data_IF_046991584166
#
_entry.id   IF_046991584166
#
_cell.length_a   1.000
_cell.length_b   1.000
_cell.length_c   1.000
_cell.angle_alpha   90.00
_cell.angle_beta   90.00
_cell.angle_gamma   90.00
#
_symmetry.space_group_name_H-M   'P 1'
#
loop_
_entity.id
_entity.type
_entity.pdbx_description
1 polymer ?
#
# COMPACT_ATOMS: atom_id res chain seq x y z
N UNK A 1 7.91 -43.39 1.79
CA UNK A 1 9.00 -42.97 3.09
C UNK A 1 8.17 -42.32 4.28
N UNK A 2 8.09 -44.20 4.80
CA UNK A 2 7.22 -43.75 6.13
C UNK A 2 8.69 -43.99 7.29
N UNK A 3 8.09 -43.20 8.65
CA UNK A 3 9.03 -42.74 9.77
C UNK A 3 10.40 -42.13 9.73
N UNK A 4 10.53 -41.85 8.10
CA UNK A 4 12.07 -41.01 8.36
C UNK A 4 12.74 -40.41 9.21
N UNK A 5 11.65 -39.33 10.03
CA UNK A 5 12.25 -38.34 10.82
C UNK A 5 11.47 -38.67 12.24
N UNK A 6 11.33 -40.20 12.46
CA UNK A 6 10.24 -40.66 13.62
C UNK A 6 11.15 -39.89 15.12
N UNK A 7 10.30 -39.51 15.92
CA UNK A 7 11.09 -39.27 17.52
C UNK A 7 12.37 -38.11 17.13
N UNK A 8 12.97 -37.46 15.77
CA UNK A 8 14.36 -36.80 15.76
C UNK A 8 13.70 -35.22 16.23
N UNK A 9 13.89 -35.18 17.50
CA UNK A 9 13.26 -34.08 18.22
C UNK A 9 14.05 -32.73 17.94
N UNK A 10 14.75 -32.73 17.28
CA UNK A 10 15.84 -31.48 17.03
C UNK A 10 15.61 -31.50 15.30
N UNK A 11 15.22 -31.93 14.62
CA UNK A 11 15.00 -31.85 13.10
C UNK A 11 14.34 -31.02 12.67
N UNK A 12 15.32 -29.81 12.50
CA UNK A 12 14.70 -28.56 11.28
C UNK A 12 15.77 -28.13 10.07
N UNK A 13 15.62 -28.94 9.27
CA UNK A 13 16.31 -28.70 7.92
C UNK A 13 15.59 -28.82 6.66
N UNK A 14 15.82 -27.88 5.93
CA UNK A 14 14.99 -27.52 4.71
C UNK A 14 14.98 -28.63 3.60
N UNK A 15 13.73 -29.04 3.75
CA UNK A 15 13.38 -30.62 2.46
C UNK A 15 12.27 -30.11 2.23
N UNK A 16 12.14 -28.66 1.94
CA UNK A 16 10.46 -28.32 0.86
C UNK A 16 11.01 -28.92 -0.76
N UNK A 17 12.25 -28.81 -1.02
CA UNK A 17 12.85 -29.53 -2.47
C UNK A 17 12.78 -30.58 -2.82
N UNK A 18 12.09 -31.82 -1.99
CA UNK A 18 12.37 -32.88 -1.98
C UNK A 18 11.29 -33.03 -3.07
N UNK A 19 11.28 -34.29 -4.15
CA UNK A 19 10.46 -34.74 -5.05
C UNK A 19 9.77 -35.66 -4.78
N UNK A 20 9.08 -35.29 -4.05
CA UNK A 20 7.68 -36.62 -3.68
C UNK A 20 6.24 -37.23 -4.39
N UNK A 21 6.64 -36.79 -5.53
CA UNK A 21 5.02 -37.52 -6.97
C UNK A 21 5.34 -38.66 -7.01
N UNK A 22 6.46 -39.18 -6.80
CA UNK A 22 6.36 -40.75 -6.98
C UNK A 22 5.86 -41.98 -5.37
N UNK A 23 5.78 -40.99 -4.50
CA UNK A 23 5.62 -40.93 -3.14
C UNK A 23 4.68 -41.99 -2.43
N UNK A 24 4.27 -43.36 -2.13
CA UNK A 24 3.12 -44.21 -1.89
C UNK A 24 2.64 -43.94 -0.77
N UNK A 25 3.47 -43.97 0.32
CA UNK A 25 3.16 -43.93 2.16
C UNK A 25 4.11 -42.50 2.74
N UNK A 26 3.60 -42.42 3.65
CA UNK A 26 4.03 -41.15 4.27
C UNK A 26 3.79 -40.99 5.82
N UNK A 27 3.46 -42.60 6.35
CA UNK A 27 2.88 -43.18 7.39
C UNK A 27 3.88 -42.53 8.25
N UNK A 28 3.43 -41.72 9.20
CA UNK A 28 4.29 -41.42 10.85
C UNK A 28 5.86 -40.31 10.15
N UNK A 29 5.56 -39.98 9.10
CA UNK A 29 6.97 -39.34 8.84
C UNK A 29 7.59 -38.60 9.89
N UNK A 30 6.92 -37.75 10.41
CA UNK A 30 7.17 -36.50 11.69
C UNK A 30 6.56 -36.86 13.38
N UNK A 31 6.61 -38.09 13.25
CA UNK A 31 6.09 -38.68 14.54
C UNK A 31 7.16 -38.65 15.50
N UNK A 32 6.73 -37.71 16.17
CA UNK A 32 7.89 -36.84 17.36
C UNK A 32 8.79 -36.20 17.29
N UNK A 33 8.71 -35.54 15.78
CA UNK A 33 9.89 -34.25 15.18
C UNK A 33 9.47 -32.84 15.59
N UNK A 34 9.44 -32.93 16.99
CA UNK A 34 9.17 -31.67 17.93
C UNK A 34 9.73 -29.99 17.31
N UNK A 35 10.74 -29.92 16.99
CA UNK A 35 11.49 -28.94 16.34
C UNK A 35 11.09 -28.57 14.59
N UNK A 36 10.94 -29.71 14.29
CA UNK A 36 10.46 -29.16 12.76
C UNK A 36 9.31 -27.66 11.97
N UNK A 37 9.71 -27.39 11.67
CA UNK A 37 9.02 -25.77 10.99
C UNK A 37 9.35 -25.45 9.94
N UNK A 38 9.77 -26.10 8.73
CA UNK A 38 10.47 -25.90 7.50
C UNK A 38 9.00 -26.14 7.03
N UNK A 39 9.20 -24.94 5.29
CA UNK A 39 7.90 -25.17 4.36
C UNK A 39 8.10 -26.34 3.51
N UNK A 40 6.71 -27.30 3.28
CA UNK A 40 6.80 -28.89 2.91
C UNK A 40 5.53 -28.73 1.97
N UNK A 41 4.99 -27.38 1.53
CA UNK A 41 3.87 -26.99 0.94
C UNK A 41 3.56 -27.19 -0.59
N UNK A 42 5.49 -27.54 -1.37
CA UNK A 42 5.66 -27.64 -2.23
C UNK A 42 5.70 -29.29 -2.77
N UNK A 43 4.80 -30.24 -2.03
CA UNK A 43 5.33 -31.57 -2.06
C UNK A 43 3.94 -31.98 -2.51
N UNK A 44 4.35 -32.63 -4.04
CA UNK A 44 2.72 -33.04 -4.65
C UNK A 44 2.70 -34.38 -3.77
N UNK A 45 1.66 -34.86 -3.52
CA UNK A 45 0.99 -35.93 -2.42
C UNK A 45 0.27 -36.01 -3.25
N UNK A 46 0.20 -36.82 -4.48
CA UNK A 46 -1.28 -37.35 -5.05
C UNK A 46 -1.69 -38.39 -5.75
N UNK A 47 0.16 -39.04 -5.46
CA UNK A 47 0.02 -40.56 -5.34
C UNK A 47 0.28 -40.90 -4.21
N UNK A 48 -0.05 -40.24 -2.88
CA UNK A 48 0.19 -40.87 -1.37
C UNK A 48 -0.93 -41.66 -1.16
N UNK A 49 -1.15 -43.09 -0.86
CA UNK A 49 -2.23 -43.90 -0.41
C UNK A 49 -2.48 -44.17 1.19
N UNK A 50 -1.47 -43.87 1.96
CA UNK A 50 -0.85 -43.16 3.64
C UNK A 50 -0.24 -42.49 4.30
N UNK A 51 -1.31 -41.62 4.86
CA UNK A 51 -0.97 -40.29 5.46
C UNK A 51 -1.14 -40.60 7.09
N UNK A 52 -1.21 -41.45 7.79
CA UNK A 52 -1.55 -42.07 8.99
C UNK A 52 -0.43 -41.37 9.75
N UNK A 53 -0.76 -39.59 10.35
CA UNK A 53 0.25 -39.61 11.15
C UNK A 53 -0.39 -39.90 12.52
N UNK A 54 0.73 -41.07 13.13
CA UNK A 54 -0.01 -41.25 14.83
C UNK A 54 -0.60 -40.48 15.37
N UNK A 55 -1.56 -40.34 16.58
CA UNK A 55 -2.18 -39.46 17.86
C UNK A 55 -1.35 -39.10 18.34
N UNK A 56 -1.30 -37.36 18.38
CA UNK A 56 -1.31 -36.74 18.90
C UNK A 56 -1.79 -36.54 20.26
N UNK A 57 -1.16 -36.81 21.60
CA UNK A 57 -1.71 -36.19 23.12
C UNK A 57 -1.84 -34.20 23.00
N UNK A 58 -3.52 -33.77 23.32
CA UNK A 58 -3.48 -32.88 23.47
C UNK A 58 -3.35 -32.23 24.57
N UNK A 59 -2.04 -31.19 24.03
CA UNK A 59 -1.97 -29.50 24.39
C UNK A 59 -0.95 -28.82 23.57
N UNK A 60 -1.18 -27.15 23.57
CA UNK A 60 -0.65 -26.39 23.16
C UNK A 60 0.91 -26.53 22.90
N UNK A 61 1.04 -25.94 21.09
CA UNK A 61 2.40 -25.46 21.04
C UNK A 61 2.41 -25.30 19.49
N UNK A 62 2.17 -24.49 18.57
CA UNK A 62 2.11 -24.72 16.98
C UNK A 62 1.76 -25.01 16.20
N UNK A 63 0.01 -24.25 15.74
CA UNK A 63 -0.63 -24.95 14.67
C UNK A 63 0.38 -25.28 13.73
N UNK A 64 0.81 -26.24 12.84
CA UNK A 64 1.19 -26.97 11.77
C UNK A 64 0.21 -27.06 10.98
N UNK A 65 -0.38 -26.66 9.97
CA UNK A 65 -1.63 -27.23 9.29
C UNK A 65 -0.88 -28.21 7.99
N UNK A 66 -1.13 -29.38 9.06
CA UNK A 66 -0.82 -30.84 7.61
C UNK A 66 -2.80 -30.45 7.89
N UNK A 67 -3.08 -31.19 6.19
CA UNK A 67 -4.43 -31.73 5.69
C UNK A 67 -5.27 -32.17 7.38
N UNK A 68 -6.11 -31.65 6.80
CA UNK A 68 -7.91 -31.79 7.46
C UNK A 68 -8.35 -31.94 6.28
N UNK A 69 -8.52 -32.73 5.39
CA UNK A 69 -9.45 -33.72 4.52
C UNK A 69 -10.70 -35.00 5.40
N UNK A 70 -11.60 -35.06 5.78
CA UNK A 70 -12.59 -35.98 6.09
C UNK A 70 -13.39 -35.38 7.29
N UNK A 71 -14.63 -34.97 6.94
CA UNK A 71 -15.33 -35.82 6.13
C UNK A 71 -16.89 -35.29 5.43
N UNK A 72 -17.37 -36.18 4.19
CA UNK A 72 -18.92 -35.81 3.70
C UNK A 72 -19.70 -34.64 3.68
N UNK A 73 -20.32 -33.79 2.79
CA UNK A 73 -21.21 -33.63 2.36
C UNK A 73 -21.52 -32.38 2.02
N UNK A 74 -22.14 -32.24 0.45
CA UNK A 74 -23.34 -31.10 0.09
C UNK A 74 -22.91 -30.78 -1.05
N UNK A 75 -23.41 -30.79 -1.68
CA UNK A 75 -23.60 -30.05 -3.26
C UNK A 75 -24.27 -28.64 -3.08
N UNK A 76 -24.31 -27.57 -3.65
CA UNK A 76 -25.06 -27.13 -4.93
C UNK A 76 -25.50 -25.47 -4.81
N UNK A 77 -25.74 -24.38 -5.39
CA UNK A 77 -26.13 -24.21 -6.01
C UNK A 77 -26.98 -22.27 -4.87
N UNK A 78 -26.55 -21.19 -5.92
CA UNK A 78 -27.04 -19.77 -6.07
C UNK A 78 -28.00 -19.56 -4.76
N UNK A 79 -27.67 -18.31 -5.05
CA UNK A 79 -28.75 -17.20 -5.41
C UNK A 79 -28.37 -15.25 -5.20
N UNK A 80 -28.52 -14.81 -6.65
CA UNK A 80 -28.30 -13.49 -6.40
C UNK A 80 -29.75 -12.60 -5.95
N UNK A 81 -29.38 -11.37 -4.59
CA UNK A 81 -30.20 -10.81 -4.50
C UNK A 81 -30.80 -9.24 -5.16
N UNK A 82 -31.10 -8.77 -6.13
CA UNK A 82 -31.42 -7.27 -6.40
C UNK A 82 -32.95 -7.43 -6.14
N UNK A 83 -33.27 -6.36 -5.79
CA UNK A 83 -34.22 -5.64 -5.84
C UNK A 83 -35.54 -6.17 -6.26
N UNK A 84 -36.90 -6.48 -5.33
CA UNK A 84 -38.28 -6.08 -5.15
C UNK A 84 -38.89 -5.90 -6.10
N UNK A 85 -39.99 -6.91 -6.49
CA UNK A 85 -41.48 -6.78 -7.05
C UNK A 85 -42.27 -7.22 -6.14
N UNK A 86 -43.42 -6.39 -5.91
CA UNK A 86 -45.10 -6.41 -4.86
C UNK A 86 -45.58 -8.27 -4.61
N UNK A 87 -46.46 -8.17 -4.00
CA UNK A 87 -47.90 -8.07 -4.55
C UNK A 87 -49.00 -7.50 -3.72
N UNK A 88 -50.15 -7.30 -4.49
CA UNK A 88 -51.31 -6.41 -4.12
C UNK A 88 -52.47 -6.77 -3.16
N UNK A 89 -52.71 -5.81 -2.32
CA UNK A 89 -54.45 -6.20 -1.80
C UNK A 89 -54.66 -7.43 -1.05
N UNK A 90 -55.32 -6.92 0.01
CA UNK A 90 -56.16 -6.04 0.22
C UNK A 90 -56.61 -5.21 2.04
N UNK A 91 -56.80 -4.13 1.52
CA UNK A 91 -58.03 -3.64 2.52
C UNK A 91 -58.09 -3.85 4.41
N UNK A 92 -57.93 -2.87 5.05
CA UNK A 92 -58.74 -2.75 5.95
C UNK A 92 -58.21 -2.04 7.25
N UNK A 93 -58.92 -0.56 7.54
CA UNK A 93 -58.19 0.10 8.93
C UNK A 93 -57.46 0.81 9.35
N UNK A 94 -57.30 2.18 8.97
CA UNK A 94 -57.14 3.41 10.05
C UNK A 94 -55.77 3.30 9.98
N UNK A 95 -54.79 4.59 10.32
CA UNK A 95 -55.40 5.94 10.07
C UNK A 95 -55.27 6.42 11.47
N UNK A 96 -54.38 5.98 12.66
CA UNK A 96 -54.15 6.84 13.93
C UNK A 96 -52.74 7.15 14.47
N UNK A 97 -52.46 7.94 14.75
CA UNK A 97 -51.00 8.66 15.38
C UNK A 97 -49.47 8.99 14.40
N UNK A 98 -49.95 9.76 13.45
CA UNK A 98 -49.13 10.73 13.03
C UNK A 98 -48.66 12.24 14.12
N UNK A 99 -50.06 12.16 14.84
CA UNK A 99 -49.99 13.49 15.62
C UNK A 99 -49.80 13.02 17.31
N UNK A 100 -48.42 13.39 18.50
CA UNK A 100 -47.99 13.35 19.57
C UNK A 100 -47.09 12.29 18.95
N UNK A 101 -45.74 12.82 19.65
CA UNK A 101 -44.58 13.56 20.57
C UNK A 101 -43.59 14.18 19.68
N UNK A 102 -44.05 15.84 19.46
CA UNK A 102 -43.01 16.66 19.18
C UNK A 102 -42.93 17.63 20.49
N UNK A 103 -43.02 17.12 21.35
CA UNK A 103 -43.44 17.90 22.41
C UNK A 103 -42.37 17.13 23.71
N UNK A 104 -41.40 17.13 24.46
CA UNK A 104 -40.92 17.32 25.42
C UNK A 104 -39.42 17.88 25.70
N UNK A 105 -38.86 18.78 25.07
CA UNK A 105 -38.02 19.30 25.05
C UNK A 105 -36.85 19.42 26.57
N UNK A 106 -35.77 19.24 27.22
CA UNK A 106 -34.72 20.14 27.66
C UNK A 106 -35.49 19.60 29.38
N UNK A 107 -34.80 19.09 29.98
CA UNK A 107 -34.53 18.91 31.90
C UNK A 107 -34.12 17.34 32.12
N UNK A 108 -32.71 17.46 32.07
CA UNK A 108 -31.98 18.11 33.56
C UNK A 108 -30.43 17.28 33.29
N UNK A 109 -29.56 18.56 33.26
CA UNK A 109 -27.86 18.41 33.91
C UNK A 109 -27.91 18.38 35.61
N UNK A 110 -27.33 17.46 35.82
CA UNK A 110 -26.51 17.79 37.71
C UNK A 110 -27.49 16.79 38.51
N UNK A 111 -26.33 16.44 39.31
CA UNK A 111 -26.10 15.61 40.48
C UNK A 111 -26.47 14.26 40.36
N UNK A 112 -26.06 13.17 40.45
CA UNK A 112 -24.83 13.05 42.03
C UNK A 112 -23.46 12.29 41.68
N UNK A 113 -22.55 12.61 41.90
CA UNK A 113 -20.65 11.75 41.89
C UNK A 113 -21.19 10.84 42.88
N UNK A 114 -20.74 9.73 43.28
CA UNK A 114 -20.73 8.64 44.42
C UNK A 114 -20.56 7.30 44.16
N UNK A 115 -19.51 6.43 43.66
CA UNK A 115 -19.13 5.70 44.61
C UNK A 115 -18.12 4.15 43.51
N UNK A 116 -16.91 4.76 43.57
CA UNK A 116 -15.67 3.74 42.82
C UNK A 116 -15.61 2.52 43.59
N UNK A 117 -15.86 1.84 43.14
CA UNK A 117 -15.07 0.04 43.27
C UNK A 117 -15.22 -1.18 41.96
N UNK A 118 -13.92 -1.65 41.66
CA UNK A 118 -13.74 -2.45 41.24
C UNK A 118 -14.72 -3.01 39.26
N UNK A 119 -13.82 -2.52 38.52
CA UNK A 119 -13.42 -3.46 37.07
C UNK A 119 -11.80 -3.10 36.70
N UNK A 120 -11.64 -4.15 36.76
CA UNK A 120 -9.85 -4.41 35.77
C UNK A 120 -10.04 -3.41 34.61
N UNK A 121 -8.78 -3.09 34.29
CA UNK A 121 -8.77 -1.97 32.97
C UNK A 121 -7.98 -2.90 31.86
N UNK A 122 -9.17 -4.06 31.30
CA UNK A 122 -9.45 -3.74 29.65
C UNK A 122 -8.72 -2.53 29.04
N UNK A 123 -7.55 -2.12 28.78
CA UNK A 123 -7.28 -1.34 27.95
C UNK A 123 -8.20 -1.56 26.32
N UNK A 124 -9.02 -0.92 26.44
CA UNK A 124 -9.49 -0.51 25.07
C UNK A 124 -8.90 0.37 24.52
N UNK A 125 -8.25 0.09 23.78
CA UNK A 125 -7.88 1.44 23.17
C UNK A 125 -9.06 2.25 21.84
N UNK A 126 -9.75 2.77 23.00
CA UNK A 126 -10.91 3.45 22.07
C UNK A 126 -10.22 4.79 21.77
N UNK A 127 -9.31 4.75 21.03
CA UNK A 127 -8.80 5.68 20.04
C UNK A 127 -10.30 5.96 18.99
N UNK A 128 -10.26 7.17 18.75
CA UNK A 128 -11.45 8.09 17.78
C UNK A 128 -10.57 7.83 16.09
N UNK A 129 -10.75 6.10 16.08
CA UNK A 129 -10.17 6.04 14.51
C UNK A 129 -11.06 5.85 13.23
N UNK A 130 -12.38 6.28 13.50
CA UNK A 130 -13.26 6.88 12.54
C UNK A 130 -13.13 8.10 11.86
N UNK A 131 -12.15 9.09 12.74
CA UNK A 131 -11.95 10.66 11.89
C UNK A 131 -11.07 10.57 11.21
N UNK A 132 -9.97 9.67 12.17
CA UNK A 132 -8.45 9.98 11.14
C UNK A 132 -8.86 9.25 9.76
N UNK A 133 -9.78 8.51 9.75
CA UNK A 133 -10.18 8.00 7.59
C UNK A 133 -10.93 8.58 7.26
N UNK A 134 -11.41 9.65 7.52
CA UNK A 134 -11.99 10.94 7.00
C UNK A 134 -10.71 11.75 6.82
N UNK A 135 -9.86 11.80 7.46
CA UNK A 135 -8.28 12.61 6.95
C UNK A 135 -8.09 12.38 5.90
N UNK A 136 -7.67 13.48 5.32
CA UNK A 136 -7.10 13.34 3.85
C UNK A 136 -5.38 12.78 4.01
N UNK A 137 -5.42 11.71 2.76
CA UNK A 137 -4.23 10.94 3.11
C UNK A 137 -2.92 11.48 3.21
N UNK A 138 -3.03 12.80 2.61
CA UNK A 138 -1.58 13.23 2.80
C UNK A 138 -1.70 14.07 4.13
N UNK A 139 -2.62 14.85 4.51
CA UNK A 139 -2.87 15.12 6.11
C UNK A 139 -2.50 13.95 7.32
N UNK A 140 -2.67 13.16 6.79
CA UNK A 140 -2.46 11.71 7.89
C UNK A 140 -1.25 11.44 7.72
N UNK A 141 -0.28 11.04 6.58
CA UNK A 141 1.25 10.92 6.47
C UNK A 141 1.64 11.94 6.96
N UNK A 142 1.52 13.66 7.33
CA UNK A 142 2.10 14.58 7.37
C UNK A 142 1.74 14.78 9.24
N UNK A 143 0.82 13.77 9.67
CA UNK A 143 0.48 13.65 11.14
C UNK A 143 1.61 12.94 12.37
N UNK A 144 1.95 13.73 12.84
CA UNK A 144 2.65 13.41 14.39
C UNK A 144 2.18 12.40 14.74
N UNK A 145 0.67 11.71 14.85
CA UNK A 145 -0.31 10.89 14.90
C UNK A 145 0.24 9.53 14.25
N UNK A 146 0.72 9.85 13.09
CA UNK A 146 0.99 8.63 12.31
C UNK A 146 2.48 8.00 12.10
N UNK A 147 3.39 9.65 12.57
CA UNK A 147 4.63 9.26 12.93
C UNK A 147 4.87 8.35 13.90
N UNK A 148 4.04 9.03 14.94
CA UNK A 148 4.30 7.99 16.33
C UNK A 148 3.71 6.56 16.12
N UNK A 149 2.73 6.30 15.52
CA UNK A 149 1.91 5.10 15.43
C UNK A 149 3.59 4.02 14.83
N UNK A 150 4.13 5.05 13.51
CA UNK A 150 4.89 4.13 12.66
C UNK A 150 6.21 4.15 13.55
N UNK A 151 7.01 4.66 14.51
CA UNK A 151 7.84 4.61 15.74
C UNK A 151 7.17 3.88 16.72
N UNK A 152 6.31 3.60 17.14
CA UNK A 152 6.00 2.74 18.32
C UNK A 152 6.10 1.46 18.04
N UNK A 153 5.30 1.05 16.40
CA UNK A 153 4.96 -0.38 15.89
C UNK A 153 6.37 -1.15 15.12
N UNK A 154 7.45 0.08 15.11
CA UNK A 154 8.66 -0.34 14.34
C UNK A 154 9.52 -0.39 15.43
N UNK A 155 9.38 0.44 16.43
CA UNK A 155 11.06 0.62 17.33
C UNK A 155 12.03 1.64 16.67
N UNK A 156 11.74 1.88 15.81
CA UNK A 156 12.52 2.72 14.84
C UNK A 156 11.92 4.21 14.80
N UNK A 157 13.07 5.24 14.74
CA UNK A 157 13.12 6.44 14.37
C UNK A 157 12.11 7.25 13.54
N UNK A 158 13.04 6.70 12.48
CA UNK A 158 12.54 7.09 10.90
C UNK A 158 12.18 5.35 10.08
N UNK A 159 10.95 4.61 10.16
CA UNK A 159 11.19 3.48 9.78
C UNK A 159 10.91 3.99 8.25
N UNK A 160 11.32 2.25 7.84
CA UNK A 160 10.67 2.46 5.96
C UNK A 160 9.45 1.83 5.94
N UNK A 161 8.77 2.00 4.57
CA UNK A 161 7.74 0.80 4.23
C UNK A 161 7.86 -0.27 4.49
N UNK A 162 8.71 -0.95 4.27
CA UNK A 162 8.98 -2.15 4.39
C UNK A 162 8.91 -2.39 6.09
N UNK A 163 9.60 -1.96 6.94
CA UNK A 163 9.58 -2.14 8.26
C UNK A 163 8.15 -1.78 8.87
N UNK A 164 7.28 -0.67 8.24
CA UNK A 164 6.12 -0.64 8.43
C UNK A 164 5.24 -1.71 7.92
N UNK A 165 5.73 -2.60 6.54
CA UNK A 165 4.65 -3.69 6.44
C UNK A 165 4.75 -4.96 7.23
N UNK A 166 6.03 -5.07 7.71
CA UNK A 166 6.48 -6.33 8.88
C UNK A 166 5.37 -6.10 10.03
N UNK A 167 5.50 -4.53 10.55
CA UNK A 167 4.81 -3.96 11.75
C UNK A 167 3.88 -3.97 12.33
N UNK A 168 2.98 -3.71 10.69
CA UNK A 168 1.70 -3.48 10.86
C UNK A 168 1.03 -4.47 10.32
N UNK A 169 0.96 -5.10 9.58
CA UNK A 169 0.14 -6.22 8.94
C UNK A 169 1.36 -7.97 8.66
N UNK A 170 2.49 -7.99 9.34
CA UNK A 170 2.99 -9.28 9.51
C UNK A 170 3.91 -9.67 10.85
N UNK A 171 3.19 -8.52 12.15
CA UNK A 171 3.29 -8.86 13.34
C UNK A 171 2.67 -9.67 13.62
N UNK A 172 2.35 -10.37 14.76
CA UNK A 172 1.54 -11.29 15.51
C UNK A 172 0.15 -10.68 15.85
N UNK A 173 0.46 -9.31 16.28
CA UNK A 173 -0.85 -8.51 16.36
C UNK A 173 -1.05 -7.67 15.31
N UNK A 174 -1.28 -8.03 13.95
CA UNK A 174 -1.50 -6.85 13.06
C UNK A 174 -2.91 -6.31 13.35
N UNK A 175 -2.66 -4.82 12.64
CA UNK A 175 -3.45 -3.71 13.05
C UNK A 175 -5.09 -4.15 11.75
N UNK A 176 -5.73 -4.27 13.04
CA UNK A 176 -7.29 -4.83 12.36
C UNK A 176 -7.52 -5.93 12.13
N UNK A 177 -6.85 -7.05 12.67
CA UNK A 177 -6.58 -8.52 12.76
C UNK A 177 -8.03 -8.89 13.08
N UNK A 178 -8.66 -8.77 14.20
CA UNK A 178 -10.09 -8.80 14.43
C UNK A 178 -10.94 -8.05 14.35
N UNK A 179 -11.05 -7.65 12.87
CA UNK A 179 -12.07 -6.73 12.27
C UNK A 179 -12.43 -7.27 11.33
N UNK A 180 -13.51 -7.17 10.64
CA UNK A 180 -14.18 -7.52 9.71
C UNK A 180 -13.99 -6.91 8.01
N UNK A 181 -13.31 -7.53 7.07
CA UNK A 181 -13.09 -6.35 5.67
C UNK A 181 -13.85 -5.82 5.21
N UNK A 182 -14.82 -5.07 4.63
CA UNK A 182 -15.97 -4.71 4.03
C UNK A 182 -15.80 -5.00 2.90
N UNK A 183 -14.61 -5.26 2.57
CA UNK A 183 -14.41 -5.40 0.96
C UNK A 183 -14.78 -6.96 0.37
N UNK A 184 -14.67 -7.73 1.44
CA UNK A 184 -14.96 -9.63 1.35
C UNK A 184 -15.41 -10.01 2.48
N UNK A 185 -16.02 -9.42 3.13
CA UNK A 185 -16.77 -10.02 4.83
C UNK A 185 -15.87 -11.18 5.51
N UNK A 186 -14.99 -10.85 4.95
CA UNK A 186 -13.97 -11.81 5.75
C UNK A 186 -12.93 -11.49 7.00
N UNK A 187 -12.64 -11.89 8.32
CA UNK A 187 -11.61 -11.79 9.48
C UNK A 187 -10.33 -11.19 8.86
N UNK A 188 -9.78 -10.29 9.29
CA UNK A 188 -8.66 -9.24 9.32
C UNK A 188 -8.67 -8.46 7.97
N UNK A 189 -8.23 -7.28 8.61
CA UNK A 189 -8.17 -6.05 7.72
C UNK A 189 -6.87 -5.52 7.57
N UNK A 190 -6.84 -4.82 6.23
CA UNK A 190 -5.50 -3.67 6.62
C UNK A 190 -5.85 -2.31 6.30
N UNK A 191 -4.75 -1.47 6.76
CA UNK A 191 -5.01 -0.31 6.80
C UNK A 191 -5.95 -0.01 5.75
N UNK A 192 -6.34 -0.16 4.27
CA UNK A 192 -6.95 0.01 2.97
C UNK A 192 -8.68 -0.21 3.09
N UNK A 193 -8.59 -1.29 4.44
CA UNK A 193 -10.12 -1.70 4.15
C UNK A 193 -11.51 -0.92 4.87
N UNK A 194 -10.46 -0.08 5.97
CA UNK A 194 -11.50 1.15 6.29
C UNK A 194 -11.45 1.98 5.72
N UNK A 195 -10.98 2.47 4.64
CA UNK A 195 -11.58 3.31 3.48
C UNK A 195 -12.75 2.87 3.12
N UNK A 196 -14.07 3.87 3.82
CA UNK A 196 -14.96 3.00 2.90
C UNK A 196 -15.37 3.64 1.41
N UNK A 197 -16.05 2.78 0.47
CA UNK A 197 -16.23 2.71 -0.87
C UNK A 197 -16.43 4.35 -1.63
N UNK A 198 -17.30 4.97 -0.64
CA UNK A 198 -17.24 6.37 -0.89
C UNK A 198 -16.50 7.35 -1.16
N UNK A 199 -15.40 7.28 -0.12
CA UNK A 199 -14.19 7.50 -0.18
C UNK A 199 -13.39 7.17 -0.76
N UNK A 200 -12.75 6.39 -0.89
CA UNK A 200 -12.15 5.75 -2.19
C UNK A 200 -12.28 6.45 -3.69
N UNK A 201 -13.14 6.87 -3.92
CA UNK A 201 -13.74 8.44 -4.80
C UNK A 201 -13.46 9.24 -4.93
N UNK A 202 -12.57 9.71 -3.66
CA UNK A 202 -12.65 10.99 -3.34
C UNK A 202 -10.99 11.02 -3.55
N UNK A 203 -10.62 10.12 -4.00
CA UNK A 203 -8.96 9.63 -4.31
C UNK A 203 -8.55 10.79 -5.54
N UNK A 204 -7.82 11.84 -5.15
CA UNK A 204 -7.70 13.40 -5.79
C UNK A 204 -6.40 12.73 -6.67
N UNK A 205 -5.56 12.38 -6.28
CA UNK A 205 -3.84 11.77 -6.84
C UNK A 205 -3.63 10.31 -6.68
N UNK A 206 -3.20 9.52 -7.93
CA UNK A 206 -2.29 8.47 -7.58
C UNK A 206 -0.66 9.01 -6.93
N UNK A 207 -0.24 7.92 -6.53
CA UNK A 207 1.39 8.20 -5.53
C UNK A 207 1.78 7.59 -6.24
N UNK A 208 2.67 7.40 -6.96
CA UNK A 208 4.00 6.35 -7.26
C UNK A 208 5.48 7.08 -6.52
N UNK A 209 5.41 5.48 -6.16
CA UNK A 209 6.62 5.82 -5.09
C UNK A 209 7.62 4.67 -4.86
N UNK A 210 8.35 4.01 -3.63
CA UNK A 210 9.00 2.86 -3.45
C UNK A 210 9.04 2.50 -1.89
N UNK A 211 8.78 1.30 -1.66
CA UNK A 211 8.55 1.18 -0.10
C UNK A 211 9.83 0.68 0.46
N UNK A 212 10.95 1.15 -0.12
CA UNK A 212 12.38 1.20 0.30
C UNK A 212 12.69 2.87 1.18
N UNK A 213 11.61 3.96 0.79
CA UNK A 213 11.48 5.49 1.42
C UNK A 213 11.45 5.46 2.79
N UNK A 214 12.20 5.86 3.29
CA UNK A 214 11.81 6.10 4.81
C UNK A 214 10.67 7.26 4.78
N UNK A 215 9.91 6.63 6.28
CA UNK A 215 9.17 8.11 6.24
C UNK A 215 9.23 9.43 6.34
N UNK A 216 10.37 9.69 7.14
CA UNK A 216 11.04 11.28 7.02
C UNK A 216 11.21 11.31 5.74
N UNK A 217 11.57 10.59 4.81
CA UNK A 217 11.80 10.53 3.19
C UNK A 217 10.09 11.33 2.38
N UNK A 218 9.54 10.44 2.34
CA UNK A 218 8.25 10.83 1.92
C UNK A 218 7.23 12.38 2.22
N UNK A 219 7.58 12.12 3.82
CA UNK A 219 7.16 13.70 4.82
C UNK A 219 7.78 14.71 4.02
N UNK A 220 9.17 14.97 3.85
CA UNK A 220 9.66 15.85 3.64
C UNK A 220 9.25 16.17 2.13
N UNK A 221 9.08 15.19 1.26
CA UNK A 221 8.87 15.41 -0.16
C UNK A 221 7.56 15.39 -0.42
N UNK A 222 6.49 15.11 0.73
CA UNK A 222 4.90 15.41 0.96
C UNK A 222 5.05 17.25 1.37
N UNK A 223 6.09 17.44 2.03
CA UNK A 223 5.95 18.97 2.94
C UNK A 223 6.12 20.02 1.41
N UNK A 224 7.42 20.01 0.82
CA UNK A 224 7.74 20.44 -0.04
C UNK A 224 6.86 20.25 -1.53
N UNK A 225 5.72 19.30 -1.33
CA UNK A 225 4.51 19.59 -2.80
C UNK A 225 3.43 20.60 -2.00
N UNK A 226 3.21 20.08 -1.00
CA UNK A 226 2.13 20.73 0.10
C UNK A 226 2.38 22.59 -0.27
N UNK A 227 3.77 22.90 0.29
CA UNK A 227 4.65 24.30 0.42
C UNK A 227 4.32 25.09 -1.20
N UNK A 228 4.69 24.18 -1.81
CA UNK A 228 4.31 24.46 -3.30
C UNK A 228 2.60 24.90 -3.81
N UNK A 229 2.01 23.96 -3.69
CA UNK A 229 0.77 23.98 -4.21
C UNK A 229 0.06 25.07 -3.07
N UNK A 230 0.49 25.66 -2.30
CA UNK A 230 -0.60 26.58 -1.41
C UNK A 230 -1.42 25.61 -0.73
N UNK A 231 -2.02 26.75 -0.04
CA UNK A 231 -3.36 26.09 0.85
C UNK A 231 -4.60 25.63 -0.13
N UNK A 232 -4.15 25.21 -1.14
CA UNK A 232 -5.72 24.27 -2.19
C UNK A 232 -6.19 22.85 -1.34
N UNK A 233 -7.00 22.70 -2.62
CA UNK A 233 -7.61 21.91 -2.30
C UNK A 233 -7.12 20.21 -1.41
N UNK A 234 -8.23 19.55 -1.08
CA UNK A 234 -7.33 18.50 -0.03
C UNK A 234 -6.77 17.23 -0.76
N UNK A 235 -5.61 16.80 -0.57
CA UNK A 235 -5.00 15.75 -1.02
C UNK A 235 -5.03 14.04 -0.93
N UNK A 236 -5.94 13.25 -1.33
CA UNK A 236 -6.14 11.96 -1.00
C UNK A 236 -5.48 10.89 -2.14
N UNK A 237 -4.16 10.21 -1.77
CA UNK A 237 -3.53 9.75 -2.62
C UNK A 237 -4.38 8.21 -2.74
N UNK A 238 -4.30 7.83 -3.95
CA UNK A 238 -4.01 6.41 -3.97
C UNK A 238 -2.67 5.78 -4.01
N UNK A 239 -2.41 5.01 -3.06
CA UNK A 239 -0.88 5.00 -2.92
C UNK A 239 -1.10 3.26 -2.26
N UNK A 240 -0.56 2.45 -3.28
CA UNK A 240 -0.30 1.19 -2.99
C UNK A 240 -0.27 0.40 -0.78
N UNK A 241 0.36 0.82 -0.13
CA UNK A 241 0.12 1.47 0.85
C UNK A 241 -0.96 1.43 1.50
N UNK A 242 -1.99 2.13 1.62
CA UNK A 242 -3.29 2.50 2.09
C UNK A 242 -4.32 1.96 1.22
N UNK A 243 -3.86 1.04 0.16
CA UNK A 243 -4.88 0.62 -0.95
C UNK A 243 -5.06 -0.56 -1.37
N UNK A 244 -3.75 -1.69 -0.60
CA UNK A 244 -3.77 -3.04 -0.84
C UNK A 244 -4.00 -3.70 0.30
N UNK A 245 -4.53 -4.81 0.39
CA UNK A 245 -4.52 -5.70 1.71
C UNK A 245 -3.34 -6.51 1.41
N UNK A 246 -2.53 -6.28 2.44
CA UNK A 246 -1.01 -6.72 2.42
C UNK A 246 -1.24 -8.26 3.18
N UNK A 247 -2.09 -8.11 4.11
CA UNK A 247 -2.41 -9.17 4.96
C UNK A 247 -3.10 -10.43 4.01
N UNK A 248 -4.04 -10.32 3.04
CA UNK A 248 -4.94 -10.69 1.74
C UNK A 248 -3.69 -11.45 0.74
N UNK A 249 -2.69 -10.77 0.59
CA UNK A 249 -2.02 -10.82 -0.48
C UNK A 249 -0.92 -11.84 0.04
N UNK A 250 0.00 -11.33 0.95
CA UNK A 250 0.94 -12.22 1.77
C UNK A 250 0.99 -13.31 2.42
N UNK A 251 -0.05 -13.27 3.34
CA UNK A 251 -0.30 -14.60 4.47
C UNK A 251 -1.20 -15.25 3.62
N UNK A 252 -2.21 -14.94 2.90
CA UNK A 252 -2.88 -15.84 2.12
C UNK A 252 -3.40 -16.42 0.86
N UNK A 253 -1.55 -16.32 0.47
CA UNK A 253 -1.08 -16.37 -0.76
C UNK A 253 -2.22 -16.37 -2.17
N UNK A 254 -3.82 -15.84 -1.50
CA UNK A 254 -4.49 -15.45 -2.61
C UNK A 254 -4.07 -15.03 -3.99
N UNK A 255 -3.70 -15.57 -5.04
CA UNK A 255 -3.31 -15.30 -6.53
C UNK A 255 -3.86 -14.42 -7.28
N UNK A 256 -5.52 -14.02 -6.57
CA UNK A 256 -6.39 -12.65 -7.49
C UNK A 256 -5.85 -11.65 -7.00
N UNK A 257 -4.77 -10.97 -6.20
CA UNK A 257 -4.11 -9.86 -5.84
C UNK A 257 -3.73 -9.37 -7.09
N UNK A 258 -2.58 -10.09 -7.86
CA UNK A 258 -1.68 -9.88 -9.26
C UNK A 258 -2.42 -9.91 -10.43
N UNK A 259 -3.44 -10.91 -10.49
CA UNK A 259 -4.63 -11.04 -12.02
C UNK A 259 -5.07 -9.88 -12.36
N UNK A 260 -5.13 -9.06 -12.16
CA UNK A 260 -5.70 -7.91 -12.93
C UNK A 260 -4.77 -6.15 -12.51
N UNK A 261 -3.55 -6.08 -11.81
CA UNK A 261 -2.77 -5.38 -11.25
C UNK A 261 -3.09 -4.22 -12.49
N UNK A 262 -2.78 -4.43 -13.68
CA UNK A 262 -2.83 -3.05 -14.99
C UNK A 262 -4.10 -3.16 -15.08
N UNK A 263 -5.43 -3.61 -15.50
CA UNK A 263 -6.62 -2.60 -15.12
C UNK A 263 -7.16 -2.13 -14.19
N UNK A 264 -6.73 -2.73 -12.96
CA UNK A 264 -6.97 -2.26 -12.32
C UNK A 264 -5.95 -0.62 -11.75
N UNK A 265 -4.84 -0.64 -12.00
CA UNK A 265 -3.59 0.15 -11.99
C UNK A 265 -4.14 1.27 -12.88
N UNK A 266 -4.29 1.15 -14.35
CA UNK A 266 -4.65 2.06 -15.31
C UNK A 266 -6.25 3.00 -14.98
N UNK A 267 -7.01 1.76 -14.78
CA UNK A 267 -8.35 2.40 -14.34
C UNK A 267 -8.58 3.21 -12.93
N UNK A 268 -7.72 3.09 -12.23
CA UNK A 268 -7.59 4.16 -11.01
C UNK A 268 -7.21 5.39 -11.59
N UNK A 269 -5.65 4.75 -12.29
CA UNK A 269 -5.32 6.54 -12.87
C UNK A 269 -5.94 7.22 -13.69
N UNK A 270 -6.62 6.48 -14.50
CA UNK A 270 -7.37 7.43 -15.72
C UNK A 270 -8.29 7.70 -14.58
N UNK A 271 -9.40 7.58 -13.58
CA UNK A 271 -10.22 7.84 -12.87
C UNK A 271 -9.73 8.84 -12.31
N UNK A 272 -8.70 8.74 -11.68
CA UNK A 272 -7.96 10.38 -10.94
C UNK A 272 -7.55 11.09 -11.80
N UNK A 273 -6.64 11.50 -12.86
CA UNK A 273 -6.58 12.10 -13.55
C UNK A 273 -5.30 12.84 -13.59
N UNK A 274 -4.48 12.44 -12.68
CA UNK A 274 -3.42 13.07 -11.83
C UNK A 274 -2.51 11.94 -10.87
N UNK A 275 -0.93 12.04 -11.32
CA UNK A 275 -0.09 11.70 -10.78
C UNK A 275 1.01 12.36 -9.64
N UNK A 276 1.24 12.22 -8.63
CA UNK A 276 2.38 12.41 -7.86
C UNK A 276 3.37 11.60 -7.91
N UNK A 277 5.12 11.74 -8.16
CA UNK A 277 6.00 11.00 -8.26
C UNK A 277 7.13 11.32 -7.35
N UNK A 278 6.92 10.37 -6.01
CA UNK A 278 8.28 11.26 -5.37
C UNK A 278 9.54 10.04 -5.60
N UNK A 279 10.73 11.27 -6.13
CA UNK A 279 11.78 11.05 -6.26
C UNK A 279 12.64 10.79 -4.53
N UNK A 280 13.65 9.98 -4.67
CA UNK A 280 14.44 10.23 -3.36
C UNK A 280 15.93 11.27 -3.42
N UNK A 281 16.01 11.04 -4.86
CA UNK A 281 17.27 11.66 -5.29
C UNK A 281 17.32 12.11 -6.81
N UNK A 282 17.97 13.53 -6.91
CA UNK A 282 18.30 13.69 -8.22
C UNK A 282 19.59 12.97 -9.11
N UNK A 283 20.16 12.56 -8.08
CA UNK A 283 21.49 11.57 -8.66
C UNK A 283 21.15 9.90 -8.43
N UNK A 284 20.98 9.33 -9.25
CA UNK A 284 21.12 7.92 -9.53
C UNK A 284 19.24 7.37 -8.65
N UNK A 285 18.67 7.89 -8.92
CA UNK A 285 17.63 7.60 -8.10
C UNK A 285 16.99 6.39 -7.67
N UNK A 286 16.59 5.65 -6.61
CA UNK A 286 16.26 5.11 -6.37
C UNK A 286 14.44 4.26 -6.99
N UNK A 287 14.26 5.53 -7.42
CA UNK A 287 12.95 5.29 -8.11
C UNK A 287 12.89 4.95 -9.30
N UNK A 288 13.98 5.42 -10.57
CA UNK A 288 14.25 4.96 -11.32
C UNK A 288 14.61 3.51 -11.87
N UNK A 289 15.31 3.48 -10.35
CA UNK A 289 15.51 1.36 -10.67
C UNK A 289 14.29 0.46 -10.26
N UNK A 290 13.28 1.10 -9.87
CA UNK A 290 12.38 -0.07 -9.82
C UNK A 290 10.87 0.07 -11.06
N UNK A 291 10.88 -1.36 -11.16
CA UNK A 291 10.24 -1.78 -12.46
C UNK A 291 8.68 -1.25 -12.30
N UNK A 292 8.13 -1.48 -11.09
CA UNK A 292 6.79 -0.81 -11.00
C UNK A 292 6.60 0.74 -11.36
N UNK A 293 7.63 1.90 -10.90
CA UNK A 293 7.43 3.43 -11.06
C UNK A 293 8.16 3.52 -12.03
N UNK A 294 8.53 2.57 -13.36
CA UNK A 294 9.23 3.02 -14.25
C UNK A 294 7.79 2.73 -15.30
N UNK A 295 6.65 1.34 -15.06
CA UNK A 295 5.91 0.83 -15.63
C UNK A 295 4.89 2.08 -15.35
N UNK A 296 4.42 2.62 -14.06
CA UNK A 296 3.67 3.42 -13.33
C UNK A 296 3.83 4.52 -14.43
N UNK A 297 4.92 5.22 -14.45
CA UNK A 297 5.27 6.63 -15.38
C UNK A 297 4.95 6.51 -16.87
N UNK A 298 5.53 5.62 -17.36
CA UNK A 298 5.43 4.95 -18.58
C UNK A 298 3.69 4.96 -18.57
N UNK A 299 2.65 3.87 -18.34
CA UNK A 299 1.23 4.01 -18.51
C UNK A 299 0.82 5.59 -18.28
N UNK A 300 0.93 6.67 -16.96
CA UNK A 300 0.83 7.82 -16.74
C UNK A 300 0.70 8.70 -17.93
N UNK A 301 2.10 8.55 -18.96
CA UNK A 301 2.31 9.22 -20.19
C UNK A 301 1.27 8.77 -21.26
N UNK A 302 1.49 7.66 -21.62
CA UNK A 302 0.52 6.58 -22.42
C UNK A 302 -0.95 7.11 -22.27
N UNK A 303 -1.54 7.68 -21.22
CA UNK A 303 -2.48 8.16 -20.86
C UNK A 303 -2.69 9.96 -21.31
N UNK A 304 -1.89 10.45 -21.32
CA UNK A 304 -1.74 11.67 -21.46
C UNK A 304 -2.15 12.27 -19.89
N UNK A 305 -1.66 11.52 -19.16
CA UNK A 305 -1.70 12.54 -17.75
C UNK A 305 0.07 12.89 -16.76
N UNK A 306 -0.21 14.17 -16.67
CA UNK A 306 0.78 14.73 -16.06
C UNK A 306 1.40 14.29 -14.85
N UNK A 307 2.47 13.65 -14.88
CA UNK A 307 3.48 13.53 -13.62
C UNK A 307 4.02 14.52 -12.87
N UNK A 308 3.40 14.81 -11.73
CA UNK A 308 3.85 15.93 -10.68
C UNK A 308 5.75 15.02 -9.95
N UNK A 309 6.45 15.45 -9.96
CA UNK A 309 7.77 15.09 -9.20
C UNK A 309 7.41 15.36 -8.17
N UNK A 310 8.20 14.97 -6.89
CA UNK A 310 8.74 15.77 -6.12
C UNK A 310 9.62 14.92 -5.12
N UNK A 311 10.81 15.49 -4.64
CA UNK A 311 11.43 15.20 -3.38
C UNK A 311 11.86 15.21 -2.12
N UNK A 312 12.74 14.76 -1.54
CA UNK A 312 13.29 15.14 -0.20
C UNK A 312 13.47 16.75 -0.25
N UNK A 313 13.72 17.60 0.74
CA UNK A 313 14.29 19.28 0.60
C UNK A 313 15.28 19.19 0.37
N UNK A 314 16.31 18.16 0.69
CA UNK A 314 18.36 18.11 0.87
C UNK A 314 18.31 17.48 -0.72
N UNK A 315 17.26 16.61 -1.00
CA UNK A 315 17.45 16.40 -2.66
C UNK A 315 16.89 17.54 -3.37
N UNK A 316 15.92 18.18 -3.36
CA UNK A 316 15.86 19.30 -3.71
C UNK A 316 17.06 20.70 -3.86
N UNK A 317 17.13 20.76 -2.51
CA UNK A 317 18.46 21.96 -2.51
C UNK A 317 19.40 21.47 -3.35
N UNK A 318 20.09 20.16 -2.96
CA UNK A 318 21.13 19.94 -3.86
C UNK A 318 20.73 19.85 -5.34
N UNK A 319 19.49 19.75 -5.96
CA UNK A 319 19.56 20.24 -7.16
C UNK A 319 19.33 21.33 -7.80
N UNK A 320 19.05 22.43 -6.73
CA UNK A 320 18.90 23.79 -7.04
C UNK A 320 20.82 24.27 -7.20
N UNK A 321 21.71 23.69 -6.20
CA UNK A 321 22.21 24.04 -6.11
C UNK A 321 23.75 23.46 -7.39
N UNK A 322 23.65 22.39 -7.73
CA UNK A 322 24.12 22.00 -9.42
C UNK A 322 23.44 22.53 -10.03
N UNK A 323 22.25 23.43 -10.38
CA UNK A 323 22.24 24.10 -11.56
C UNK A 323 22.45 25.11 -11.41
N UNK A 324 23.05 25.80 -10.19
CA UNK A 324 24.01 26.93 -10.57
C UNK A 324 24.91 26.74 -11.17
N UNK A 325 25.68 25.06 -11.34
CA UNK A 325 26.89 25.16 -11.79
C UNK A 325 26.81 25.60 -13.29
N UNK A 326 25.60 25.43 -13.82
CA UNK A 326 26.07 26.40 -15.37
C UNK A 326 25.83 24.89 -16.17
N UNK A 327 26.59 24.67 -17.01
CA UNK A 327 26.58 23.86 -18.35
C UNK A 327 26.95 22.37 -17.61
N UNK A 328 28.03 22.35 -16.32
CA UNK A 328 28.81 20.93 -16.34
C UNK A 328 27.19 20.61 -15.37
N UNK A 329 26.72 21.56 -14.16
CA UNK A 329 25.35 20.83 -13.57
C UNK A 329 24.62 20.12 -14.09
N UNK A 330 24.55 20.75 -15.52
CA UNK A 330 23.19 20.39 -16.20
C UNK A 330 23.76 19.11 -17.00
N UNK A 331 24.85 19.26 -17.36
CA UNK A 331 24.95 17.76 -17.81
C UNK A 331 25.47 16.61 -16.67
N UNK A 332 25.88 16.91 -15.56
CA UNK A 332 25.37 16.07 -14.09
C UNK A 332 23.89 15.44 -14.28
N UNK A 333 22.91 16.78 -13.83
CA UNK A 333 21.55 16.08 -13.94
C UNK A 333 20.88 15.03 -14.76
N UNK A 334 21.35 15.58 -15.73
CA UNK A 334 20.59 15.14 -17.37
C UNK A 334 21.14 14.05 -17.94
N UNK A 335 22.79 13.38 -17.28
CA UNK A 335 23.44 12.25 -17.58
C UNK A 335 22.50 11.29 -16.34
N UNK A 336 22.58 11.38 -14.86
CA UNK A 336 21.70 10.81 -13.91
C UNK A 336 20.29 10.49 -13.95
N UNK A 337 19.60 11.32 -14.74
CA UNK A 337 18.22 11.18 -15.09
C UNK A 337 17.74 10.94 -16.28
N UNK A 338 18.55 10.48 -17.18
CA UNK A 338 18.64 9.97 -18.39
C UNK A 338 18.56 8.33 -18.81
N UNK A 339 19.51 8.12 -17.11
CA UNK A 339 19.86 6.18 -17.46
C UNK A 339 18.72 5.70 -16.93
N UNK A 340 17.84 5.46 -17.83
CA UNK A 340 16.23 4.80 -17.12
C UNK A 340 16.35 2.97 -18.30
N UNK A 341 16.46 2.42 -17.18
CA UNK A 341 16.88 0.66 -17.56
C UNK A 341 15.24 -0.17 -17.25
N UNK A 342 14.65 -0.12 -17.79
CA UNK A 342 13.71 -1.05 -17.09
C UNK A 342 13.98 -2.72 -17.20
N UNK A 343 14.69 -2.73 -18.46
CA UNK A 343 15.19 -4.57 -17.96
C UNK A 343 15.83 -4.83 -16.98
N UNK A 344 17.19 -4.03 -16.75
CA UNK A 344 17.46 -4.12 -15.35
C UNK A 344 16.97 -3.74 -13.71
N UNK A 345 15.64 -2.93 -14.02
CA UNK A 345 15.15 -2.15 -12.94
C UNK A 345 14.31 -3.28 -12.01
N UNK A 346 14.20 -2.99 -10.60
CA UNK A 346 13.88 -4.43 -10.15
C UNK A 346 12.46 -4.37 -9.29
N UNK A 347 11.71 -5.21 -8.97
CA UNK A 347 11.38 -5.29 -7.94
C UNK A 347 11.61 -5.99 -6.61
N UNK A 348 10.34 -5.86 -5.32
CA UNK A 348 11.06 -6.95 -4.03
C UNK A 348 10.62 -8.15 -4.22
N UNK A 349 9.19 -7.97 -4.72
CA UNK A 349 8.54 -9.58 -5.00
C UNK A 349 8.96 -10.27 -6.59
N UNK A 350 9.80 -11.30 -6.51
CA UNK A 350 10.37 -11.87 -8.10
C UNK A 350 8.95 -11.49 -8.82
N UNK A 351 8.21 -12.33 -8.36
CA UNK A 351 7.16 -12.67 -9.15
C UNK A 351 6.34 -11.53 -10.01
N UNK A 352 6.21 -10.22 -8.98
CA UNK A 352 5.69 -8.89 -9.57
C UNK A 352 6.76 -8.94 -10.28
N UNK A 353 8.22 -8.58 -9.90
CA UNK A 353 8.95 -8.17 -11.23
C UNK A 353 9.02 -9.22 -12.81
N UNK A 354 8.89 -10.37 -12.43
CA UNK A 354 8.76 -10.99 -14.23
C UNK A 354 7.99 -10.96 -14.32
N UNK A 355 6.13 -10.38 -13.57
CA UNK A 355 5.51 -10.24 -14.23
C UNK A 355 5.03 -8.97 -15.31
N UNK A 356 5.80 -7.69 -14.61
CA UNK A 356 5.92 -6.72 -15.31
C UNK A 356 7.08 -6.23 -16.26
N UNK A 357 8.07 -6.99 -16.28
CA UNK A 357 8.55 -7.21 -17.09
C UNK A 357 8.54 -8.01 -18.20
N UNK A 358 7.54 -9.28 -18.10
CA UNK A 358 7.03 -10.09 -19.40
C UNK A 358 5.82 -9.24 -20.11
N UNK A 359 5.13 -8.43 -19.13
CA UNK A 359 4.04 -7.59 -19.82
C UNK A 359 4.82 -6.23 -20.93
N UNK A 360 5.26 -5.66 -20.08
CA UNK A 360 6.58 -4.51 -20.87
C UNK A 360 7.23 -4.97 -22.15
N UNK A 361 7.76 -6.88 -22.12
CA UNK A 361 7.99 -7.37 -23.02
C UNK A 361 7.57 -7.63 -24.61
N UNK A 362 6.08 -8.25 -23.90
CA UNK A 362 4.84 -8.67 -24.51
C UNK A 362 4.11 -7.45 -25.11
N UNK A 363 4.17 -6.32 -24.99
CA UNK A 363 3.11 -4.79 -25.54
C UNK A 363 3.92 -4.35 -26.21
N UNK A 364 4.99 -3.31 -25.95
CA UNK A 364 5.93 -2.08 -26.57
C UNK A 364 7.34 -2.49 -26.86
N UNK A 365 7.98 -3.42 -25.42
CA UNK A 365 9.14 -3.57 -25.21
C UNK A 365 9.71 -2.34 -24.64
N UNK A 366 10.83 -3.05 -24.20
CA UNK A 366 12.04 -2.26 -22.95
C UNK A 366 11.82 -0.87 -23.43
N UNK A 367 13.09 -1.20 -24.91
CA UNK A 367 13.41 -0.10 -25.08
C UNK A 367 12.25 1.47 -25.58
N UNK A 368 11.08 1.14 -25.84
CA UNK A 368 9.97 1.78 -25.75
C UNK A 368 9.64 2.46 -24.33
N UNK A 369 9.37 1.69 -23.11
CA UNK A 369 9.55 2.48 -22.07
C UNK A 369 10.63 3.49 -21.82
N UNK A 370 11.94 2.76 -21.55
CA UNK A 370 12.72 3.57 -21.26
C UNK A 370 12.97 5.31 -22.26
N UNK A 371 12.70 4.87 -23.67
CA UNK A 371 12.70 6.55 -24.11
C UNK A 371 11.56 7.54 -23.56
N UNK A 372 10.75 6.61 -23.60
CA UNK A 372 9.14 7.46 -23.09
C UNK A 372 9.76 7.86 -21.50
N UNK A 373 9.83 7.29 -20.69
CA UNK A 373 10.27 8.12 -19.29
C UNK A 373 11.34 8.81 -19.24
N UNK A 374 12.33 7.98 -20.21
CA UNK A 374 13.31 9.07 -20.12
C UNK A 374 13.08 10.80 -20.76
N UNK A 375 12.86 11.02 -21.53
CA UNK A 375 11.38 12.38 -22.11
C UNK A 375 10.51 12.61 -20.97
N UNK A 376 10.18 11.91 -20.33
CA UNK A 376 9.07 12.65 -19.03
C UNK A 376 10.15 13.35 -18.29
N UNK A 377 11.30 12.69 -17.81
CA UNK A 377 12.20 13.27 -16.78
C UNK A 377 12.81 14.72 -17.73
N UNK A 378 13.29 14.19 -18.86
CA UNK A 378 13.76 15.60 -19.34
C UNK A 378 13.12 16.34 -19.50
N UNK A 379 11.79 16.48 -19.96
CA UNK A 379 10.64 17.74 -19.72
C UNK A 379 10.76 17.98 -18.57
N UNK A 380 10.74 17.34 -17.44
CA UNK A 380 10.68 18.34 -16.29
C UNK A 380 11.71 18.75 -16.04
N UNK A 381 12.82 18.36 -15.99
CA UNK A 381 14.19 18.84 -15.62
C UNK A 381 14.11 19.92 -16.27
N UNK A 382 13.63 20.28 -17.79
CA UNK A 382 14.07 21.42 -18.48
C UNK A 382 13.05 22.51 -17.74
N UNK A 383 12.16 22.21 -17.60
CA UNK A 383 10.88 23.14 -16.63
C UNK A 383 11.69 23.61 -15.24
N UNK A 384 12.30 22.88 -14.87
CA UNK A 384 13.35 22.84 -13.68
C UNK A 384 14.29 24.19 -13.63
N UNK A 385 15.10 23.80 -15.16
CA UNK A 385 15.99 24.56 -15.21
C UNK A 385 15.63 26.08 -16.33
N UNK A 386 14.61 25.93 -16.87
CA UNK A 386 13.93 27.07 -17.17
C UNK A 386 13.53 28.03 -16.12
N UNK A 387 13.19 27.36 -14.92
CA UNK A 387 12.50 27.95 -13.72
C UNK A 387 13.82 28.86 -13.35
N UNK A 388 14.56 28.21 -13.01
CA UNK A 388 16.14 29.16 -12.71
C UNK A 388 16.34 30.25 -13.53
N UNK A 389 16.55 30.16 -14.75
CA UNK A 389 16.92 31.44 -15.76
C UNK A 389 15.82 32.25 -15.36
N UNK A 390 14.26 32.20 -15.69
CA UNK A 390 13.42 33.30 -15.34
C UNK A 390 13.59 34.09 -14.10
N UNK A 391 14.09 33.46 -12.74
CA UNK A 391 14.78 33.90 -11.51
C UNK A 391 16.06 35.05 -11.78
N UNK A 392 17.01 34.52 -12.07
CA UNK A 392 18.02 35.30 -12.90
C UNK A 392 17.40 36.34 -13.70
N UNK A 393 16.76 36.23 -14.85
CA UNK A 393 16.14 37.53 -15.31
C UNK A 393 15.25 38.60 -14.38
N UNK A 394 14.06 38.13 -13.74
CA UNK A 394 13.82 38.89 -13.08
C UNK A 394 14.05 39.65 -11.86
N UNK A 395 15.47 38.60 -11.46
CA UNK A 395 16.51 39.99 -10.60
C UNK A 395 17.25 40.66 -10.77
N UNK A 396 18.01 40.66 -12.34
CA UNK A 396 18.66 41.19 -13.47
C UNK A 396 17.79 42.33 -13.66
N UNK A 397 16.42 42.52 -13.47
CA UNK A 397 15.14 42.85 -14.23
C UNK A 397 14.86 44.44 -12.89
N UNK A 398 15.10 43.91 -11.90
CA UNK A 398 14.89 44.39 -10.59
C UNK A 398 13.68 44.85 -10.16
N UNK A 399 12.69 43.82 -10.50
CA UNK A 399 11.23 43.30 -10.42
C UNK A 399 11.20 43.24 -8.99
N UNK A 400 10.47 44.18 -8.20
CA UNK A 400 10.20 43.90 -6.77
C UNK A 400 9.30 42.13 -6.81
N UNK A 401 10.14 41.51 -5.32
CA UNK A 401 9.70 40.26 -4.70
C UNK A 401 8.25 40.45 -4.41
N UNK A 402 7.29 40.31 -5.70
CA UNK A 402 5.88 39.90 -5.55
C UNK A 402 5.81 38.48 -5.77
N UNK A 403 6.41 38.15 -6.08
CA UNK A 403 6.64 36.40 -5.98
C UNK A 403 7.29 35.46 -5.26
N UNK A 404 6.57 34.62 -4.64
CA UNK A 404 7.74 33.79 -3.45
C UNK A 404 8.94 33.72 -4.14
N UNK A 405 9.84 33.50 -2.97
CA UNK A 405 11.69 33.70 -3.00
C UNK A 405 12.31 32.92 -4.23
N UNK A 406 12.97 33.30 -4.50
CA UNK A 406 13.73 32.42 -5.52
C UNK A 406 14.18 30.93 -5.38
N UNK A 407 14.13 30.93 -4.04
CA UNK A 407 13.71 28.96 -3.44
C UNK A 407 12.41 28.73 -4.43
N UNK A 408 11.34 29.38 -3.80
CA UNK A 408 10.27 28.92 -3.56
C UNK A 408 9.52 28.53 -5.90
N UNK A 409 10.01 29.71 -6.72
CA UNK A 409 9.66 29.25 -7.84
C UNK A 409 10.59 27.70 -8.57
N UNK A 410 11.61 27.79 -8.23
CA UNK A 410 12.19 26.49 -8.50
C UNK A 410 11.70 24.98 -7.70
N UNK A 411 11.25 25.75 -6.29
CA UNK A 411 10.38 24.49 -5.44
C UNK A 411 8.96 23.77 -6.54
N UNK A 412 8.46 25.00 -7.00
CA UNK A 412 7.42 25.32 -7.67
C UNK A 412 7.43 24.01 -8.69
N UNK A 413 8.54 24.15 -9.28
CA UNK A 413 8.59 23.52 -11.21
C UNK A 413 9.59 22.11 -10.25
N UNK A 414 10.36 21.85 -9.30
CA UNK A 414 10.52 20.45 -8.47
C UNK A 414 9.45 20.05 -8.39
N UNK A 415 8.30 20.28 -7.72
CA UNK A 415 7.55 19.75 -7.33
C UNK A 415 6.17 19.51 -8.17
N UNK A 416 6.38 19.95 -9.54
CA UNK A 416 5.29 19.90 -10.63
C UNK A 416 3.62 20.50 -10.68
N UNK A 417 4.05 21.26 -9.78
CA UNK A 417 2.94 22.04 -9.59
C UNK A 417 2.51 23.20 -10.45
N UNK A 418 1.26 23.25 -11.68
CA UNK A 418 1.12 23.81 -12.28
C UNK A 418 0.84 25.57 -11.73
N UNK A 419 1.23 26.89 -12.07
CA UNK A 419 1.08 27.82 -11.80
C UNK A 419 -0.33 28.16 -12.28
#
# INVERSE_FOLDING_TARGET
MSFVFSNMTHFNANIGSWNTSAVKTMKGLFSGAESFNKFIGSWNTSAVTDMNLGKFPAYNRLGCQVCEFGTYAGLLFEDRCIWWHLPLIALGIAAFMVALRFVAARRIQGFLAGSAAHASPRTKYCFSWSCAMTTRSMDYLLSDSFGGLAGKRTGKVDPTFIDMKSAFWLAEDPIGKDLICPRDGRPGVALVDWIPRRARRQQTHFMSWTWRYSLGQVRSALKMYQDTRGNSEPVFFYMCFFVNNQYRIIVEATTTGSADLEQVFEKNLTRIGRMVAILDSWQEPVYLSRIWTVYEQFVASKLDIQVMFTMPESSAACLRETVTKGGSGIQEITSSLSCVDSERAVAWNPEDEVKVKSLIQETVGFGHVNRHVTKVMITWVGEVIKAHIQDLIDAAHGVPRSRPSSSQHVDDLITGVDL
#
